data_IF_394331128146
#
_entry.id   IF_394331128146
#
_cell.length_a   1.000
_cell.length_b   1.000
_cell.length_c   1.000
_cell.angle_alpha   90.00
_cell.angle_beta   90.00
_cell.angle_gamma   90.00
#
_symmetry.space_group_name_H-M   'P 1'
#
loop_
_entity.id
_entity.type
_entity.pdbx_description
1 polymer ?
#
# COMPACT_ATOMS: atom_id res chain seq x y z
N UNK A 1 -5.47 21.83 8.25
CA UNK A 1 -6.14 20.81 7.65
C UNK A 1 -7.58 20.69 8.59
N UNK A 2 -8.52 20.48 7.70
CA UNK A 2 -9.81 20.01 8.53
C UNK A 2 -9.36 18.33 8.61
N UNK A 3 -9.41 18.15 9.97
CA UNK A 3 -9.54 16.82 11.02
C UNK A 3 -10.87 16.14 10.57
N UNK A 4 -11.03 14.96 9.66
CA UNK A 4 -12.31 14.28 9.68
C UNK A 4 -12.75 13.59 11.49
N UNK A 5 -13.72 14.19 11.20
CA UNK A 5 -14.17 13.64 12.98
C UNK A 5 -13.74 12.65 13.31
N UNK A 6 -13.91 12.39 14.75
CA UNK A 6 -13.30 10.62 15.27
C UNK A 6 -14.27 10.04 14.94
N UNK A 7 -16.23 10.41 14.89
CA UNK A 7 -17.09 9.71 14.90
C UNK A 7 -16.84 9.38 13.02
N UNK A 8 -17.09 9.70 12.04
CA UNK A 8 -16.89 10.10 10.66
C UNK A 8 -15.79 8.55 10.37
N UNK A 9 -14.95 8.69 11.31
CA UNK A 9 -13.63 7.64 10.92
C UNK A 9 -13.90 6.47 11.60
N UNK A 10 -14.85 6.58 12.56
CA UNK A 10 -15.11 4.68 13.20
C UNK A 10 -16.27 4.33 12.42
N UNK A 11 -17.11 5.08 12.01
CA UNK A 11 -18.52 4.43 10.89
C UNK A 11 -17.66 4.21 9.66
N UNK A 12 -16.78 4.69 9.13
CA UNK A 12 -15.83 4.41 7.70
C UNK A 12 -15.72 2.87 7.95
N UNK A 13 -14.63 2.97 9.47
CA UNK A 13 -14.07 1.67 9.75
C UNK A 13 -15.04 0.35 9.80
N UNK A 14 -15.73 1.08 10.09
CA UNK A 14 -16.84 -0.36 10.41
C UNK A 14 -17.80 -0.91 8.70
N UNK A 15 -18.42 0.33 8.21
CA UNK A 15 -18.64 0.76 7.30
C UNK A 15 -17.50 -0.67 5.98
N UNK A 16 -16.40 -0.32 6.00
CA UNK A 16 -15.06 -0.80 5.37
C UNK A 16 -15.20 -2.05 5.78
N UNK A 17 -15.34 -2.81 7.23
CA UNK A 17 -15.15 -4.07 7.56
C UNK A 17 -16.45 -4.64 6.92
N UNK A 18 -17.56 -4.29 6.82
CA UNK A 18 -18.46 -5.33 6.23
C UNK A 18 -18.68 -5.27 4.62
N UNK A 19 -18.49 -3.99 4.02
CA UNK A 19 -17.91 -3.86 2.81
C UNK A 19 -17.15 -4.74 2.07
N UNK A 20 -15.58 -4.96 2.63
CA UNK A 20 -14.59 -5.54 2.61
C UNK A 20 -13.84 -6.57 3.28
N UNK A 21 -14.75 -7.39 3.79
CA UNK A 21 -13.94 -8.29 5.26
C UNK A 21 -13.09 -9.40 5.00
N UNK A 22 -11.62 -8.52 5.46
CA UNK A 22 -10.61 -8.98 5.35
C UNK A 22 -9.90 -9.21 6.54
N UNK A 23 -9.35 -9.73 6.67
CA UNK A 23 -8.20 -11.11 7.72
C UNK A 23 -7.11 -10.76 7.59
N UNK A 24 -6.67 -9.78 8.56
CA UNK A 24 -4.88 -9.53 8.58
C UNK A 24 -4.26 -11.24 9.31
N UNK A 25 -3.08 -11.19 8.88
CA UNK A 25 -1.93 -12.75 9.04
C UNK A 25 -1.08 -12.07 9.35
N UNK A 26 0.31 -12.23 10.35
CA UNK A 26 1.35 -11.78 10.54
C UNK A 26 1.11 -9.79 10.64
N UNK A 27 -0.15 -9.77 11.87
CA UNK A 27 -0.11 -8.27 12.12
C UNK A 27 0.71 -7.71 13.34
N UNK A 28 1.26 -9.10 13.95
CA UNK A 28 2.48 -9.05 15.10
C UNK A 28 4.06 -8.56 14.54
N UNK A 29 4.12 -8.36 13.06
CA UNK A 29 5.25 -7.87 12.68
C UNK A 29 4.79 -6.23 12.41
N UNK A 30 3.74 -5.73 12.07
CA UNK A 30 3.39 -4.36 12.42
C UNK A 30 4.04 -3.42 13.90
N UNK A 31 3.94 -4.50 15.22
CA UNK A 31 4.30 -4.51 16.46
C UNK A 31 5.67 -4.11 16.23
N UNK A 32 6.40 -5.17 15.72
CA UNK A 32 7.94 -4.75 14.91
C UNK A 32 8.42 -3.39 13.78
N UNK A 33 7.55 -3.37 13.70
CA UNK A 33 8.02 -1.93 12.79
C UNK A 33 7.61 -0.57 13.49
N UNK A 34 8.91 0.06 13.17
CA UNK A 34 9.41 1.14 13.67
C UNK A 34 8.70 2.12 13.43
N UNK A 35 8.08 2.10 12.51
CA UNK A 35 7.44 2.83 11.47
C UNK A 35 8.04 3.89 10.30
N UNK A 36 7.70 3.88 9.14
CA UNK A 36 8.45 4.03 7.89
C UNK A 36 6.89 3.81 6.58
N UNK A 37 7.39 2.82 5.47
CA UNK A 37 6.91 2.74 4.24
C UNK A 37 6.29 1.20 4.66
N UNK A 38 4.68 1.28 4.24
CA UNK A 38 4.29 0.17 3.82
C UNK A 38 3.92 -0.24 2.47
N UNK A 39 4.54 -1.71 2.22
CA UNK A 39 4.09 -1.58 1.12
C UNK A 39 2.89 -2.44 0.55
N UNK A 40 2.32 -2.79 -1.11
CA UNK A 40 1.57 -3.91 -1.00
C UNK A 40 0.78 -3.45 -2.53
N UNK A 41 0.74 -4.90 -3.04
CA UNK A 41 0.15 -5.32 -4.64
C UNK A 41 -1.36 -4.52 -3.99
N UNK A 42 -1.25 -3.86 -5.56
CA UNK A 42 -2.27 -3.01 -5.80
C UNK A 42 -3.49 -3.09 -6.86
N UNK A 43 -4.24 -3.82 -6.70
CA UNK A 43 -5.75 -4.24 -7.52
C UNK A 43 -6.14 -2.86 -8.17
N UNK A 44 -7.53 -3.00 -8.56
CA UNK A 44 -8.14 -2.22 -9.37
C UNK A 44 -9.25 -1.65 -8.05
N UNK A 45 -9.30 -1.64 -6.47
CA UNK A 45 -10.26 -1.16 -5.63
C UNK A 45 -10.13 -0.26 -5.10
N UNK A 46 -10.38 0.63 -4.25
CA UNK A 46 -10.05 1.71 -3.35
C UNK A 46 -10.14 0.83 -2.01
N UNK A 47 -10.85 -0.59 -2.00
CA UNK A 47 -10.45 -1.05 -0.99
C UNK A 47 -9.17 -1.74 -0.41
N UNK A 48 -8.13 -1.36 -1.34
CA UNK A 48 -6.68 -1.61 -1.27
C UNK A 48 -6.22 -1.00 0.08
N UNK A 49 -6.41 0.66 -0.46
CA UNK A 49 -5.89 1.63 0.49
C UNK A 49 -6.22 1.75 2.35
N UNK A 50 -7.83 1.58 2.17
CA UNK A 50 -8.86 1.97 3.07
C UNK A 50 -8.78 0.64 4.07
N UNK A 51 -8.20 -0.61 3.71
CA UNK A 51 -8.20 -2.07 4.84
C UNK A 51 -6.34 -1.52 5.10
N UNK A 52 -5.66 -1.16 4.91
CA UNK A 52 -4.78 -0.96 5.35
C UNK A 52 -4.16 -0.04 6.19
N UNK A 53 -5.18 1.16 5.74
CA UNK A 53 -5.88 2.73 6.50
C UNK A 53 -6.20 1.93 8.03
N UNK A 54 -7.28 1.58 7.74
CA UNK A 54 -8.12 1.28 8.98
C UNK A 54 -7.34 -0.27 9.79
N UNK A 55 -6.40 -0.83 9.46
CA UNK A 55 -5.79 -2.35 10.20
C UNK A 55 -4.06 -1.29 10.78
N UNK A 56 -3.37 0.10 10.03
CA UNK A 56 -2.62 0.25 10.84
C UNK A 56 -2.17 1.56 10.76
N UNK A 57 -2.96 2.45 10.26
CA UNK A 57 -3.08 3.80 11.07
C UNK A 57 -4.08 4.40 11.97
N UNK A 58 -3.15 5.12 12.72
CA UNK A 58 -4.11 5.96 14.09
C UNK A 58 -4.66 7.51 13.29
N UNK A 59 -4.07 7.86 12.59
CA UNK A 59 -4.86 9.63 12.68
C UNK A 59 -5.08 9.80 11.08
N UNK A 60 -3.39 9.62 10.63
CA UNK A 60 -3.41 9.89 8.73
C UNK A 60 -3.32 9.17 8.23
N UNK A 61 -3.78 8.90 6.67
CA UNK A 61 -3.50 7.85 5.90
C UNK A 61 -2.54 8.84 4.54
N UNK A 62 -1.35 8.34 5.22
CA UNK A 62 -0.15 9.40 4.01
C UNK A 62 0.18 8.45 3.19
N UNK A 63 -0.73 8.38 2.13
CA UNK A 63 -0.15 7.61 0.50
C UNK A 63 -0.32 8.42 -0.80
N UNK A 64 0.50 7.92 -1.68
CA UNK A 64 0.76 8.34 -2.52
C UNK A 64 -0.53 8.54 -3.77
N UNK A 65 -0.81 9.36 -4.47
CA UNK A 65 -2.43 9.12 -4.99
C UNK A 65 -1.93 9.88 -6.20
N UNK A 66 -2.40 9.52 -7.40
CA UNK A 66 -2.48 10.22 -8.72
C UNK A 66 -2.85 11.39 -8.64
N UNK A 67 -2.63 12.94 -9.08
CA UNK A 67 -3.11 14.43 -9.09
C UNK A 67 -4.56 14.17 -9.17
N UNK A 68 -4.57 13.51 -10.71
CA UNK A 68 -6.14 13.86 -11.14
C UNK A 68 -7.31 12.97 -10.03
N UNK A 69 -7.00 12.31 -9.54
CA UNK A 69 -7.86 12.17 -8.04
C UNK A 69 -8.45 13.34 -7.04
N UNK A 70 -7.61 14.73 -7.26
CA UNK A 70 -7.84 15.63 -6.65
C UNK A 70 -8.58 16.92 -7.40
N UNK A 71 -8.60 16.97 -8.33
CA UNK A 71 -9.45 17.62 -9.37
C UNK A 71 -10.81 17.93 -9.13
N UNK A 72 -11.27 16.56 -8.52
CA UNK A 72 -12.99 17.40 -7.84
C UNK A 72 -13.01 18.34 -6.52
N UNK A 73 -13.51 19.07 -6.31
CA UNK A 73 -13.60 19.26 -4.80
C UNK A 73 -14.18 18.50 -3.69
N UNK A 74 -14.93 17.71 -4.04
CA UNK A 74 -15.16 16.14 -2.92
C UNK A 74 -13.88 15.79 -2.91
N UNK A 75 -13.14 15.14 -3.74
CA UNK A 75 -12.02 14.62 -3.56
C UNK A 75 -10.82 15.36 -3.45
N UNK A 76 -10.65 16.26 -3.26
CA UNK A 76 -9.64 17.24 -3.22
C UNK A 76 -9.53 17.19 -1.81
N UNK A 77 -10.71 17.40 -1.35
CA UNK A 77 -11.56 17.41 0.16
C UNK A 77 -11.51 16.44 1.06
N UNK A 78 -11.85 15.11 0.53
CA UNK A 78 -11.48 14.18 1.34
C UNK A 78 -9.84 13.68 1.35
N UNK A 79 -9.05 13.08 0.39
CA UNK A 79 -7.90 12.64 -0.25
C UNK A 79 -6.60 13.51 0.70
N UNK A 80 -6.79 14.94 0.45
CA UNK A 80 -6.27 16.07 1.98
C UNK A 80 -6.71 16.01 3.35
N UNK A 81 -7.86 15.62 3.59
CA UNK A 81 -8.05 15.51 5.00
C UNK A 81 -7.81 14.35 5.56
N UNK A 82 -7.84 13.17 4.94
CA UNK A 82 -6.88 12.00 4.91
C UNK A 82 -5.44 11.60 5.30
N UNK A 83 -4.33 12.55 4.65
CA UNK A 83 -3.27 13.44 4.38
C UNK A 83 -3.01 12.39 2.83
N UNK A 84 -3.15 12.09 2.15
CA UNK A 84 -2.83 11.68 0.68
C UNK A 84 -1.99 12.96 -0.15
N UNK A 85 -1.15 12.21 -0.73
CA UNK A 85 -0.11 13.10 -1.20
C UNK A 85 -0.34 13.35 -2.35
N UNK A 86 -0.41 13.91 -3.51
CA UNK A 86 -0.81 14.40 -4.99
C UNK A 86 0.32 13.43 -5.54
N UNK A 87 0.55 12.90 -6.27
CA UNK A 87 1.76 12.48 -7.34
C UNK A 87 1.29 12.80 -9.11
N UNK A 88 1.79 13.41 -9.32
CA UNK A 88 2.26 13.26 -11.32
C UNK A 88 2.77 11.95 -11.35
N UNK A 89 2.53 11.07 -12.27
CA UNK A 89 3.13 10.37 -13.06
C UNK A 89 3.69 10.27 -14.38
N UNK A 90 4.99 10.18 -14.28
CA UNK A 90 5.80 9.63 -15.46
C UNK A 90 6.76 10.44 -15.67
N UNK A 91 6.74 11.29 -14.42
CA UNK A 91 7.94 12.80 -14.60
C UNK A 91 8.44 12.84 -13.05
N UNK A 92 9.75 13.45 -12.56
CA UNK A 92 10.25 13.91 -11.44
C UNK A 92 9.07 14.33 -10.54
N UNK A 93 8.46 14.22 -10.01
CA UNK A 93 7.18 15.10 -8.84
C UNK A 93 8.49 15.38 -7.62
N UNK A 94 9.40 16.90 -7.82
CA UNK A 94 10.21 17.27 -6.58
C UNK A 94 9.07 17.60 -5.51
N UNK A 95 7.68 18.26 -5.57
CA UNK A 95 7.59 18.64 -4.38
C UNK A 95 6.39 16.96 -3.44
N UNK A 96 6.03 16.33 -4.49
CA UNK A 96 5.56 14.81 -4.30
C UNK A 96 6.50 14.14 -3.13
N UNK A 97 7.87 13.96 -3.64
CA UNK A 97 8.94 14.26 -3.18
C UNK A 97 9.44 14.32 -1.83
N UNK A 98 9.46 16.14 -1.45
CA UNK A 98 9.74 16.46 -0.51
C UNK A 98 8.73 16.05 0.87
N UNK A 99 6.96 16.05 0.24
CA UNK A 99 6.42 15.60 1.06
C UNK A 99 6.42 14.11 2.12
N UNK A 100 6.59 13.06 1.21
CA UNK A 100 7.45 12.37 1.60
C UNK A 100 8.21 11.85 2.46
N UNK A 101 8.90 12.49 2.03
CA UNK A 101 10.52 12.91 3.00
C UNK A 101 10.27 13.44 4.82
N UNK A 102 9.42 14.36 4.49
CA UNK A 102 8.51 15.46 5.23
C UNK A 102 7.95 14.40 5.97
N UNK A 103 7.46 13.67 6.17
CA UNK A 103 5.87 12.40 6.53
C UNK A 103 7.12 11.74 7.18
N UNK A 104 7.93 10.82 6.54
CA UNK A 104 8.80 9.86 6.89
C UNK A 104 9.77 10.16 8.02
N UNK A 105 10.36 11.70 8.16
CA UNK A 105 11.25 11.98 8.83
C UNK A 105 10.62 12.46 10.19
N UNK A 106 8.99 13.11 10.14
CA UNK A 106 8.74 13.03 11.17
C UNK A 106 7.87 11.60 11.83
N UNK A 107 8.41 10.63 11.55
CA UNK A 107 8.27 9.42 11.95
C UNK A 107 6.74 8.63 11.68
N UNK A 108 6.19 9.33 10.48
CA UNK A 108 4.96 8.97 10.63
C UNK A 108 5.17 7.89 9.21
N UNK A 109 3.77 6.93 8.88
CA UNK A 109 4.06 6.00 7.88
C UNK A 109 3.11 6.20 7.08
N UNK A 110 3.67 6.28 5.43
CA UNK A 110 3.54 5.93 4.67
C UNK A 110 2.88 4.92 3.49
N UNK A 111 1.76 4.42 3.01
CA UNK A 111 1.76 3.67 1.96
C UNK A 111 1.84 4.25 0.54
N UNK A 112 2.70 3.53 -0.43
CA UNK A 112 3.00 2.60 -1.54
C UNK A 112 2.50 1.82 -2.20
N UNK A 113 2.01 2.20 -3.08
CA UNK A 113 2.14 1.01 -4.07
C UNK A 113 3.35 0.83 -5.15
N UNK A 114 3.84 0.45 -4.80
CA UNK A 114 5.86 0.31 -6.09
C UNK A 114 5.54 -0.07 -7.22
N UNK A 115 4.48 -0.96 -7.50
CA UNK A 115 3.90 -1.47 -8.85
C UNK A 115 3.75 0.30 -9.78
N UNK A 116 3.46 1.25 -9.11
CA UNK A 116 2.80 2.71 -10.03
C UNK A 116 1.59 2.57 -10.61
N UNK A 117 1.27 1.61 -10.50
CA UNK A 117 -0.38 1.05 -11.72
C UNK A 117 -1.09 0.06 -10.75
N UNK A 118 -1.91 0.22 -11.33
CA UNK A 118 -2.96 -1.15 -10.84
C UNK A 118 -3.21 -2.22 -11.73
N UNK A 119 -3.34 -3.59 -11.00
CA UNK A 119 -3.35 -4.79 -11.23
C UNK A 119 -4.63 -4.81 -11.81
N UNK A 120 -5.24 -4.61 -13.07
CA UNK A 120 -7.48 -4.40 -13.48
C UNK A 120 -7.46 -5.63 -13.67
N UNK A 121 -6.74 -6.71 -13.87
CA UNK A 121 -6.88 -8.03 -14.76
C UNK A 121 -7.27 -8.89 -13.60
N UNK A 122 -6.49 -8.63 -11.95
CA UNK A 122 -6.70 -9.65 -10.57
C UNK A 122 -5.72 -10.40 -10.81
N UNK A 123 -4.90 -10.70 -11.79
CA UNK A 123 -3.97 -11.84 -11.53
C UNK A 123 -2.93 -11.87 -10.49
N UNK A 124 -2.82 -12.92 -10.18
CA UNK A 124 -1.41 -13.26 -8.90
C UNK A 124 -0.02 -12.35 -9.11
N UNK A 125 0.52 -11.95 -10.92
CA UNK A 125 1.15 -11.47 -11.23
C UNK A 125 1.60 -9.75 -10.32
N UNK A 126 2.76 -9.49 -10.10
CA UNK A 126 2.65 -8.34 -10.10
C UNK A 126 3.86 -7.74 -10.59
N UNK A 127 3.14 -6.33 -11.18
CA UNK A 127 4.03 -5.59 -12.37
C UNK A 127 5.65 -4.96 -11.37
N UNK A 128 6.73 -5.58 -12.33
CA UNK A 128 8.15 -4.93 -11.80
C UNK A 128 7.84 -3.28 -10.66
N UNK A 129 8.63 -3.34 -9.55
CA UNK A 129 8.38 -2.49 -8.49
C UNK A 129 9.50 -0.95 -9.44
N UNK A 130 8.56 0.44 -8.95
CA UNK A 130 9.22 1.17 -8.90
C UNK A 130 10.41 2.00 -8.28
N UNK A 131 11.17 2.63 -8.19
CA UNK A 131 12.63 2.85 -7.60
C UNK A 131 12.14 3.38 -6.01
N UNK A 132 11.36 4.46 -6.37
CA UNK A 132 10.66 4.98 -5.10
C UNK A 132 10.82 4.83 -3.83
N UNK A 133 10.23 3.55 -3.56
CA UNK A 133 10.32 2.84 -2.42
C UNK A 133 12.03 2.93 -1.57
N UNK A 134 12.40 2.05 -2.27
CA UNK A 134 13.44 2.18 -2.21
C UNK A 134 14.94 3.44 -1.96
N UNK A 135 14.32 4.24 -2.69
CA UNK A 135 15.37 5.48 -2.51
C UNK A 135 14.59 6.61 -1.12
N UNK A 136 12.79 6.36 -0.98
CA UNK A 136 12.77 6.72 0.33
C UNK A 136 13.21 6.38 1.06
N UNK A 137 13.13 4.96 1.32
CA UNK A 137 13.47 4.04 2.42
C UNK A 137 15.06 4.36 2.89
N UNK A 138 15.71 4.38 2.12
CA UNK A 138 17.30 4.23 2.06
C UNK A 138 17.85 5.81 2.72
N UNK A 139 17.15 7.29 2.23
CA UNK A 139 17.14 8.44 2.13
C UNK A 139 16.63 8.89 3.45
N UNK A 140 15.91 8.40 3.69
CA UNK A 140 15.05 8.80 5.51
C UNK A 140 15.79 7.86 6.61
N UNK A 141 16.22 6.36 5.97
CA UNK A 141 16.60 5.65 7.11
C UNK A 141 15.74 5.07 8.11
N UNK A 142 14.48 4.81 7.14
CA UNK A 142 13.10 3.90 7.57
C UNK A 142 13.21 2.46 7.21
N UNK A 143 12.36 1.87 7.81
CA UNK A 143 12.12 0.42 7.16
C UNK A 143 10.67 0.20 6.25
N UNK A 144 10.84 -0.61 5.92
CA UNK A 144 9.88 -0.85 4.68
C UNK A 144 9.03 -2.43 5.02
N UNK A 145 7.84 -2.20 5.20
CA UNK A 145 6.75 -3.38 5.97
C UNK A 145 6.22 -4.26 4.62
N UNK A 146 6.29 -4.77 4.18
CA UNK A 146 5.59 -5.55 2.96
C UNK A 146 4.35 -6.28 3.53
N UNK A 147 3.49 -5.86 2.91
CA UNK A 147 2.12 -6.01 3.08
C UNK A 147 1.60 -7.08 1.25
N UNK A 148 0.62 -8.09 1.53
CA UNK A 148 -0.18 -8.93 0.38
C UNK A 148 -1.58 -9.40 0.60
N UNK A 149 -2.26 -8.69 -0.08
CA UNK A 149 -3.85 -9.34 -1.01
C UNK A 149 -3.62 -10.12 -1.42
N UNK A 150 -4.10 -10.99 -0.79
CA UNK A 150 -4.48 -12.68 -1.43
C UNK A 150 -4.96 -12.64 -3.09
N UNK A 151 -5.88 -11.54 -3.22
CA UNK A 151 -7.32 -11.55 -4.52
C UNK A 151 -7.65 -10.19 -4.00
N UNK A 152 -8.09 -9.85 -5.25
CA UNK A 152 -8.72 -8.34 -5.74
C UNK A 152 -9.72 -9.05 -4.40
N UNK A 153 -10.15 -7.12 -4.29
CA UNK A 153 -11.53 -6.69 -3.87
C UNK A 153 -12.44 -7.23 -4.16
N UNK A 154 -13.77 -7.76 -3.91
CA UNK A 154 -15.29 -7.88 -3.75
C UNK A 154 -15.80 -7.41 -3.09
N UNK A 155 -16.94 -6.48 -2.82
CA UNK A 155 -18.14 -6.46 -1.98
C UNK A 155 -18.45 -7.51 -1.58
N UNK A 156 -18.35 -7.43 0.03
CA UNK A 156 -19.18 -8.65 0.50
C UNK A 156 -18.45 -9.70 0.64
N UNK A 157 -17.11 -10.07 0.02
CA UNK A 157 -16.52 -11.35 -0.09
C UNK A 157 -15.25 -11.23 0.70
N UNK A 158 -14.96 -12.37 1.67
CA UNK A 158 -13.78 -12.22 2.58
C UNK A 158 -12.63 -12.11 1.81
N UNK A 159 -11.65 -11.46 2.37
CA UNK A 159 -10.44 -11.78 1.66
C UNK A 159 -9.36 -11.78 2.90
N UNK A 160 -7.54 -11.69 2.51
CA UNK A 160 -6.70 -12.02 3.00
C UNK A 160 -5.56 -10.66 2.91
N UNK A 161 -5.24 -10.32 3.90
CA UNK A 161 -4.35 -9.52 3.67
C UNK A 161 -2.80 -9.93 5.06
N UNK A 162 -2.12 -10.83 4.19
CA UNK A 162 -0.85 -11.10 4.82
C UNK A 162 0.43 -10.15 4.95
N UNK A 163 0.92 -9.79 6.34
CA UNK A 163 2.02 -8.79 6.57
C UNK A 163 3.32 -9.65 6.66
N UNK A 164 4.23 -9.24 6.19
CA UNK A 164 5.72 -9.43 5.93
C UNK A 164 6.34 -8.73 7.18
N UNK A 165 7.69 -9.77 7.58
CA UNK A 165 8.51 -9.31 8.23
C UNK A 165 9.20 -7.75 7.59
N UNK A 166 9.16 -6.53 9.06
CA UNK A 166 9.83 -5.44 8.41
C UNK A 166 11.24 -5.91 7.57
N UNK A 167 11.51 -4.64 6.89
CA UNK A 167 12.75 -4.65 6.01
C UNK A 167 13.52 -3.29 6.08
N UNK A 168 14.73 -3.95 6.56
CA UNK A 168 15.87 -2.58 7.01
C UNK A 168 16.66 -2.58 5.58
N UNK A 169 16.71 -1.58 4.56
CA UNK A 169 17.57 -1.81 3.51
C UNK A 169 19.15 -1.65 3.77
N UNK A 170 19.32 -0.90 4.68
CA UNK A 170 20.74 -0.15 5.21
C UNK A 170 21.41 -1.50 5.96
N UNK A 171 20.60 -2.02 6.63
CA UNK A 171 20.60 -3.38 7.21
C UNK A 171 21.23 -4.87 6.66
N UNK A 172 20.34 -4.38 5.13
CA UNK A 172 20.21 -6.14 4.43
C UNK A 172 21.65 -5.53 3.34
N UNK A 173 22.63 -4.35 4.01
CA UNK A 173 23.73 -3.70 2.96
C UNK A 173 23.70 -2.95 1.92
N UNK A 174 22.47 -2.47 1.44
CA UNK A 174 22.67 -1.65 0.89
C UNK A 174 22.85 -0.19 0.97
N UNK A 175 23.23 0.25 0.28
CA UNK A 175 23.55 1.93 -0.02
C UNK A 175 22.86 3.12 -0.84
N UNK A 176 22.88 4.19 -0.81
CA UNK A 176 21.95 5.24 -1.82
C UNK A 176 22.35 5.00 -3.15
N UNK A 177 23.59 4.11 -3.65
CA UNK A 177 23.75 4.29 -4.92
C UNK A 177 23.05 2.98 -5.81
N UNK A 178 22.43 1.94 -4.85
CA UNK A 178 21.93 0.73 -5.07
C UNK A 178 20.74 0.47 -5.14
N UNK A 179 19.85 1.71 -5.33
CA UNK A 179 18.65 2.04 -5.54
C UNK A 179 17.46 0.94 -6.46
N UNK A 180 18.56 0.65 -7.38
CA UNK A 180 18.01 -1.05 -8.37
C UNK A 180 17.99 -2.17 -7.73
N UNK A 181 19.22 -2.10 -7.19
CA UNK A 181 19.13 -3.59 -6.86
C UNK A 181 18.30 -3.67 -5.49
N UNK A 182 18.46 -2.63 -4.82
CA UNK A 182 17.38 -2.90 -3.42
C UNK A 182 15.96 -3.01 -4.03
N UNK A 183 15.31 -2.32 -4.83
CA UNK A 183 14.21 -2.54 -5.80
C UNK A 183 13.68 -3.84 -5.92
N UNK A 184 14.60 -4.30 -6.99
CA UNK A 184 14.49 -5.86 -6.70
C UNK A 184 14.39 -7.07 -5.93
N UNK A 185 15.13 -6.42 -4.52
CA UNK A 185 15.44 -7.11 -3.75
C UNK A 185 14.04 -7.26 -3.10
N UNK A 186 13.40 -5.86 -3.01
CA UNK A 186 12.18 -6.00 -2.23
C UNK A 186 10.79 -6.86 -3.12
N UNK A 187 11.17 -7.00 -4.73
CA UNK A 187 10.40 -7.47 -5.56
C UNK A 187 10.44 -8.94 -4.84
N UNK A 188 11.66 -9.49 -5.13
CA UNK A 188 11.90 -10.49 -4.60
C UNK A 188 11.52 -11.30 -3.43
N UNK A 189 10.68 -10.65 -2.24
CA UNK A 189 10.81 -10.75 -1.24
C UNK A 189 8.99 -10.70 -1.66
N UNK A 190 8.50 -10.67 -2.52
CA UNK A 190 6.69 -10.68 -2.58
C UNK A 190 6.37 -11.79 -2.15
N UNK A 191 6.76 -12.80 -3.54
CA UNK A 191 6.82 -14.14 -4.11
C UNK A 191 6.38 -15.23 -2.31
N UNK A 192 6.95 -14.92 -1.30
CA UNK A 192 7.36 -15.71 -0.65
C UNK A 192 5.61 -15.36 0.64
N UNK A 193 5.86 -14.25 0.75
CA UNK A 193 3.81 -13.15 1.09
C UNK A 193 2.97 -13.52 0.02
N UNK A 194 3.12 -14.14 -1.21
CA UNK A 194 2.81 -14.82 -2.25
C UNK A 194 2.01 -16.24 -1.54
N UNK A 195 3.17 -17.17 -1.68
CA UNK A 195 3.02 -18.41 -0.81
C UNK A 195 2.37 -18.84 0.02
N UNK A 196 2.61 -17.67 1.00
CA UNK A 196 1.80 -17.51 2.73
C UNK A 196 0.87 -17.54 2.18
N UNK A 197 0.28 -16.44 1.72
CA UNK A 197 -1.23 -16.25 1.24
C UNK A 197 -2.00 -17.42 0.51
N UNK A 198 -1.37 -17.77 -0.76
CA UNK A 198 -1.98 -19.17 -0.55
C UNK A 198 -2.41 -20.16 -0.02
N UNK A 199 -1.23 -20.16 0.66
CA UNK A 199 -1.92 -21.47 1.73
C UNK A 199 -2.38 -21.56 2.84
N UNK A 200 -3.02 -20.26 3.56
CA UNK A 200 -3.66 -19.70 4.15
C UNK A 200 -5.49 -19.59 3.52
N UNK A 201 -5.32 -19.32 2.20
CA UNK A 201 -6.34 -19.47 1.13
C UNK A 201 -7.29 -20.51 1.14
N UNK A 202 -6.28 -21.38 0.82
CA UNK A 202 -6.55 -23.19 0.84
C UNK A 202 -7.26 -23.37 1.79
N UNK A 203 -6.43 -23.21 2.77
CA UNK A 203 -7.29 -23.91 4.30
C UNK A 203 -8.36 -23.08 4.45
N UNK A 204 -8.36 -21.98 4.14
CA UNK A 204 -9.81 -21.09 4.34
C UNK A 204 -11.08 -21.05 3.22
N UNK A 205 -10.55 -22.35 2.22
CA UNK A 205 -11.33 -22.83 1.06
C UNK A 205 -12.07 -21.34 0.54
N UNK A 206 -10.70 -20.69 0.33
CA UNK A 206 -10.84 -19.14 -0.24
C UNK A 206 -10.57 -19.52 -1.84
N UNK A 207 -10.75 -19.51 -3.13
CA UNK A 207 -10.12 -19.38 -4.59
C UNK A 207 -9.86 -17.87 -5.02
N UNK A 208 -9.05 -17.89 -6.05
CA UNK A 208 -8.74 -16.52 -6.49
C UNK A 208 -10.08 -16.87 -7.73
N UNK A 209 -10.15 -15.23 -8.01
CA UNK A 209 -11.19 -14.69 -9.28
C UNK A 209 -10.40 -14.66 -9.70
N UNK A 210 -11.32 -15.61 -11.36
CA UNK A 210 -10.87 -15.67 -12.98
C UNK A 210 -10.14 -14.25 -13.13
N UNK A 211 -8.99 -13.99 -14.15
CA UNK A 211 -8.44 -12.94 -14.83
C UNK A 211 -9.99 -12.11 -15.30
N UNK A 212 -9.87 -10.98 -14.75
CA UNK A 212 -10.55 -10.04 -16.14
C UNK A 212 -10.49 -9.41 -16.90
N UNK A 213 -11.36 -9.48 -18.49
CA UNK A 213 -10.94 -9.03 -19.29
C UNK A 213 -10.57 -7.43 -19.21
N UNK A 214 -9.47 -6.97 -19.56
CA UNK A 214 -8.76 -5.35 -19.48
C UNK A 214 -9.27 -4.90 -21.10
N UNK A 215 -10.49 -4.26 -21.10
CA UNK A 215 -10.69 -3.30 -22.10
C UNK A 215 -9.57 -2.42 -22.61
N UNK A 216 -8.65 -2.84 -24.01
CA UNK A 216 -7.82 -1.85 -24.11
C UNK A 216 -8.22 -0.40 -24.15
N UNK A 217 -7.76 0.48 -23.87
CA UNK A 217 -7.57 1.94 -23.72
C UNK A 217 -7.28 2.31 -25.76
N UNK A 218 -8.25 2.62 -25.85
CA UNK A 218 -8.52 3.62 -27.75
C UNK A 218 -7.73 4.66 -27.04
#
# INVERSE_FOLDING_TARGET
MAKIGKFAQITARVLQKIIWPTKIYGAENFEKFSGGIIISNHYASAADGSIIFNAFFKNYFNALVKEEAFKTKIGNWFLTGVGCIPVKRGEADIDAYKKVVTVLKNGENILIFPEGTRNKAGTDVMAPFKKGVSVFAMRTKVEILPTLYFRMHRPFRKNILVVGEPIDLLKEGFDRKQDAEATEFLYEKMPALRVKANEIAKERGLKQYPPRKVKAKK
#
